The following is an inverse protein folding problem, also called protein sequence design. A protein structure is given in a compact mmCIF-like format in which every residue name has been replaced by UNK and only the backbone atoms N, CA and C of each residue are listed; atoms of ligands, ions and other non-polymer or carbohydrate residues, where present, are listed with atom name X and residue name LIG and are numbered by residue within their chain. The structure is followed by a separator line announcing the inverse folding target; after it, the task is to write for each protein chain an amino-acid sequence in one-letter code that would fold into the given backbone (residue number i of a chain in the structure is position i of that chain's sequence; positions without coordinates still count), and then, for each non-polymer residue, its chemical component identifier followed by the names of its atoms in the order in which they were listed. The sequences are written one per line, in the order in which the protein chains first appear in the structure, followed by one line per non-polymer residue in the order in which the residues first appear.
data_IF_342769381669
#
_entry.id   IF_342769381669
#
_cell.length_a   1.000
_cell.length_b   1.000
_cell.length_c   1.000
_cell.angle_alpha   90.00
_cell.angle_beta   90.00
_cell.angle_gamma   90.00
#
_symmetry.space_group_name_H-M   'P 1'
#
loop_
_entity.id
_entity.type
_entity.pdbx_description
1 polymer ?
#
# COMPACT_ATOMS: atom_id res chain seq x y z
N UNK A 1 7.30 17.77 4.45
CA UNK A 1 7.06 17.04 5.37
C UNK A 1 6.65 18.06 6.54
N UNK A 2 5.09 17.49 7.35
CA UNK A 2 4.26 18.32 8.01
C UNK A 2 3.87 19.45 7.82
N UNK A 3 3.85 19.90 6.89
CA UNK A 3 2.68 20.81 6.52
C UNK A 3 1.21 21.12 6.24
N UNK A 4 1.39 20.84 7.57
CA UNK A 4 -0.14 20.70 8.25
C UNK A 4 -1.23 21.39 7.44
N UNK A 5 -0.90 22.29 7.01
CA UNK A 5 -1.54 23.88 6.65
C UNK A 5 -2.41 23.65 5.32
N UNK A 6 -1.25 22.56 4.45
CA UNK A 6 -1.53 22.09 2.76
C UNK A 6 -3.00 21.81 2.97
N UNK A 7 -4.08 22.18 2.02
CA UNK A 7 -5.20 21.29 2.09
C UNK A 7 -5.10 20.77 0.41
N UNK A 8 -4.84 21.17 -0.32
CA UNK A 8 -4.66 20.79 -1.92
C UNK A 8 -3.43 21.01 -2.54
N UNK A 9 -3.29 20.19 -3.14
CA UNK A 9 -1.53 19.99 -4.07
C UNK A 9 -1.58 19.00 -5.31
N UNK A 10 -1.16 19.68 -5.96
CA UNK A 10 -1.52 19.36 -7.18
C UNK A 10 0.24 18.88 -8.08
N UNK A 11 0.45 18.40 -8.50
CA UNK A 11 2.19 17.55 -8.97
C UNK A 11 1.39 16.93 -10.41
N UNK A 12 0.54 16.88 -10.76
CA UNK A 12 -0.10 16.86 -12.21
C UNK A 12 0.76 16.82 -13.19
N UNK A 13 1.37 16.16 -14.17
CA UNK A 13 1.76 16.34 -15.42
C UNK A 13 3.37 16.74 -14.83
N UNK A 14 4.21 17.29 -13.64
CA UNK A 14 5.74 17.23 -13.42
C UNK A 14 6.10 16.40 -14.08
N UNK A 15 7.23 16.59 -14.88
CA UNK A 15 8.84 15.99 -15.29
C UNK A 15 9.76 15.85 -14.54
N UNK A 16 9.99 15.31 -13.30
CA UNK A 16 11.14 15.67 -12.92
C UNK A 16 11.97 14.66 -12.66
N UNK A 17 13.29 14.30 -14.15
CA UNK A 17 13.73 13.01 -14.28
C UNK A 17 15.11 12.77 -13.09
N UNK A 18 15.34 13.85 -12.49
CA UNK A 18 16.76 13.64 -11.54
C UNK A 18 16.11 13.26 -10.38
N UNK A 19 15.23 13.96 -9.64
CA UNK A 19 14.64 13.07 -8.71
C UNK A 19 14.78 11.89 -8.40
N UNK A 20 15.39 11.29 -7.46
CA UNK A 20 15.74 9.97 -6.76
C UNK A 20 15.18 9.52 -5.88
N UNK A 21 14.26 10.54 -5.31
CA UNK A 21 13.64 10.03 -3.82
C UNK A 21 11.90 10.91 -3.79
N UNK A 22 11.03 10.27 -3.27
CA UNK A 22 10.09 10.91 -2.90
C UNK A 22 9.46 10.71 -1.66
N UNK A 23 10.68 10.43 -1.17
CA UNK A 23 10.60 9.92 1.03
C UNK A 23 10.45 10.94 1.71
N UNK A 24 8.44 10.60 2.52
CA UNK A 24 8.12 11.73 3.21
C UNK A 24 7.74 12.95 2.59
N UNK A 25 7.45 13.29 1.25
CA UNK A 25 7.18 14.07 0.37
C UNK A 25 5.72 15.21 0.99
N UNK A 26 4.72 14.30 1.59
CA UNK A 26 4.20 14.83 2.34
C UNK A 26 3.17 14.20 3.38
N UNK A 27 4.84 13.69 4.50
CA UNK A 27 4.24 13.50 5.44
C UNK A 27 4.18 14.01 6.75
N UNK A 28 2.80 13.95 7.46
CA UNK A 28 2.25 14.75 8.56
C UNK A 28 2.01 15.85 7.84
N UNK A 29 1.24 15.73 6.50
CA UNK A 29 0.00 16.99 5.93
C UNK A 29 -1.03 16.33 6.18
N UNK A 30 -1.20 16.99 7.81
CA UNK A 30 -2.67 16.27 8.01
C UNK A 30 -3.70 17.22 7.49
N UNK A 31 -3.75 18.09 6.96
CA UNK A 31 -4.89 18.88 6.67
C UNK A 31 -5.18 18.46 4.81
N UNK A 32 -4.14 17.84 4.14
CA UNK A 32 -3.82 17.34 2.86
C UNK A 32 -5.36 16.40 2.49
N UNK A 33 -6.66 17.05 1.91
CA UNK A 33 -7.86 16.27 1.53
C UNK A 33 -7.44 15.95 0.36
N UNK A 34 -7.02 16.76 -0.98
CA UNK A 34 -6.91 16.28 -2.45
C UNK A 34 -5.44 16.30 -2.96
N UNK A 35 -4.86 15.19 -3.19
CA UNK A 35 -3.50 15.31 -4.01
C UNK A 35 -3.78 14.88 -5.38
N UNK A 36 -3.21 15.99 -6.47
CA UNK A 36 -3.16 15.07 -7.87
C UNK A 36 -1.99 14.99 -8.09
N UNK A 37 -1.43 13.62 -8.74
CA UNK A 37 -0.30 13.25 -9.15
C UNK A 37 -0.21 12.76 -10.86
N UNK A 38 -1.51 12.98 -11.21
CA UNK A 38 -1.98 12.19 -12.58
C UNK A 38 -0.56 12.10 -13.58
N UNK A 39 0.09 11.29 -14.26
CA UNK A 39 1.16 11.52 -15.10
C UNK A 39 2.47 12.18 -14.45
N UNK A 40 2.95 12.02 -13.29
CA UNK A 40 4.00 12.71 -12.40
C UNK A 40 4.85 11.27 -13.24
N UNK A 41 6.12 11.96 -13.47
CA UNK A 41 7.25 11.67 -14.25
C UNK A 41 8.25 11.36 -13.18
N UNK A 42 8.96 10.39 -12.64
CA UNK A 42 9.85 10.44 -11.59
C UNK A 42 10.95 9.18 -12.08
N UNK A 43 11.06 9.02 -13.39
CA UNK A 43 11.73 7.52 -13.46
C UNK A 43 13.16 7.27 -12.90
N UNK A 44 13.83 8.23 -11.95
CA UNK A 44 14.79 7.78 -11.25
C UNK A 44 14.97 7.76 -9.80
N UNK A 45 13.40 7.59 -9.08
CA UNK A 45 12.57 7.79 -8.09
C UNK A 45 13.18 6.04 -7.40
N UNK A 46 13.70 5.81 -6.53
CA UNK A 46 14.03 4.46 -5.81
C UNK A 46 13.04 4.17 -4.25
N UNK A 47 13.44 5.28 -3.88
CA UNK A 47 12.14 5.33 -2.74
C UNK A 47 10.59 6.16 -2.59
N UNK A 48 9.73 5.88 -2.14
CA UNK A 48 8.40 6.47 -2.27
C UNK A 48 7.94 6.53 -0.55
N UNK A 49 9.13 5.77 0.17
CA UNK A 49 8.99 5.30 1.89
C UNK A 49 8.08 6.59 2.15
N UNK A 50 7.46 6.36 3.00
CA UNK A 50 6.42 7.46 3.70
C UNK A 50 5.95 8.43 3.24
N UNK A 51 5.47 8.59 1.77
CA UNK A 51 5.55 9.58 0.79
C UNK A 51 4.27 10.33 1.36
N UNK A 52 3.04 9.66 1.77
CA UNK A 52 2.34 10.11 2.33
C UNK A 52 1.43 10.03 3.83
N UNK A 53 2.46 9.42 4.59
CA UNK A 53 2.57 9.02 5.96
C UNK A 53 1.85 10.05 6.62
N UNK A 54 0.64 9.83 7.57
CA UNK A 54 0.05 10.70 8.45
C UNK A 54 -0.92 11.92 7.66
N UNK A 55 -0.98 11.76 6.59
CA UNK A 55 -1.93 12.25 5.61
C UNK A 55 -3.76 12.31 6.21
N UNK A 56 -3.81 12.39 7.17
CA UNK A 56 -5.26 11.99 8.27
C UNK A 56 -6.58 12.51 7.11
N UNK A 57 -6.96 14.07 6.54
CA UNK A 57 -7.45 14.21 5.91
C UNK A 57 -7.56 13.67 4.61
N UNK A 58 -6.91 12.93 3.70
CA UNK A 58 -6.78 12.07 2.38
C UNK A 58 -7.77 11.78 2.45
N UNK A 59 -8.87 11.51 1.14
CA UNK A 59 -9.90 10.53 1.27
C UNK A 59 -9.73 9.19 -0.27
N UNK A 60 -8.89 9.86 -0.98
CA UNK A 60 -8.85 9.42 -2.12
C UNK A 60 -7.58 9.55 -3.21
N UNK A 61 -6.78 8.84 -4.28
CA UNK A 61 -5.83 8.81 -4.83
C UNK A 61 -5.83 7.63 -5.67
N UNK A 62 -5.56 8.30 -6.80
CA UNK A 62 -5.29 7.87 -8.31
C UNK A 62 -3.81 7.87 -8.56
N UNK A 63 -3.05 7.17 -9.30
CA UNK A 63 -1.50 6.18 -9.56
C UNK A 63 -1.56 6.83 -11.27
N UNK A 64 -2.85 7.37 -11.84
CA UNK A 64 -3.08 6.85 -13.05
C UNK A 64 -1.69 7.78 -13.92
N UNK A 65 -1.06 7.07 -15.30
CA UNK A 65 -0.12 7.63 -15.79
C UNK A 65 1.53 7.73 -14.24
N UNK A 66 1.37 7.74 -13.49
CA UNK A 66 2.30 7.82 -12.98
C UNK A 66 3.41 6.98 -13.28
N UNK A 67 4.65 7.37 -13.12
CA UNK A 67 6.06 6.60 -13.60
C UNK A 67 6.94 6.23 -12.53
N UNK A 68 6.97 5.16 -11.96
CA UNK A 68 7.63 5.02 -10.30
C UNK A 68 7.81 3.36 -10.95
N UNK A 69 8.60 2.99 -12.31
CA UNK A 69 9.28 1.89 -12.63
C UNK A 69 10.61 1.15 -11.78
N UNK A 70 11.32 2.22 -11.35
CA UNK A 70 12.23 2.22 -10.47
C UNK A 70 12.40 2.12 -9.16
N UNK A 71 11.47 2.48 -8.54
CA UNK A 71 11.25 2.13 -6.72
C UNK A 71 11.16 1.04 -6.44
N UNK A 72 11.64 0.76 -5.59
CA UNK A 72 12.10 -0.70 -4.91
C UNK A 72 11.89 -0.25 -2.97
N UNK A 73 11.49 0.40 -2.50
CA UNK A 73 11.11 0.92 -1.34
C UNK A 73 9.94 1.54 -1.42
N UNK A 74 8.28 1.22 -0.68
CA UNK A 74 7.09 1.98 -0.98
C UNK A 74 6.62 1.47 0.80
N UNK A 75 7.49 1.28 1.81
CA UNK A 75 6.99 1.24 3.19
C UNK A 75 6.71 2.22 3.68
N UNK A 76 5.71 2.12 4.18
CA UNK A 76 4.87 3.40 5.00
C UNK A 76 3.82 4.28 4.15
N UNK A 77 3.98 3.82 3.08
CA UNK A 77 3.59 5.15 1.73
C UNK A 77 2.47 5.30 2.31
N UNK A 78 1.50 5.00 3.07
CA UNK A 78 0.28 5.57 3.47
C UNK A 78 0.06 5.17 4.71
N UNK A 79 0.65 5.05 5.25
CA UNK A 79 0.72 4.74 7.13
C UNK A 79 0.22 5.78 7.75
N UNK A 80 -1.40 5.60 7.79
CA UNK A 80 -1.96 6.46 9.23
C UNK A 80 -2.58 7.44 8.49
N UNK A 81 -2.69 7.39 7.16
CA UNK A 81 -3.97 8.10 6.01
C UNK A 81 -5.68 7.23 6.58
N UNK A 82 -6.07 7.72 7.74
CA UNK A 82 -6.81 7.59 8.17
C UNK A 82 -8.38 7.66 7.66
N UNK A 83 -8.29 8.74 7.24
CA UNK A 83 -9.57 9.06 6.27
C UNK A 83 -9.68 8.39 5.03
N UNK A 84 -8.71 7.52 4.48
CA UNK A 84 -8.22 6.70 3.17
C UNK A 84 -9.17 5.80 3.24
N UNK A 85 -10.62 6.21 2.18
CA UNK A 85 -11.13 5.57 1.84
C UNK A 85 -11.16 4.60 0.84
N UNK A 86 -10.84 5.04 -0.37
CA UNK A 86 -10.45 4.24 -1.75
C UNK A 86 -9.01 4.89 -2.20
N UNK A 87 -8.08 3.57 -2.30
CA UNK A 87 -6.73 4.07 -3.44
C UNK A 87 -6.96 3.52 -4.48
N UNK A 88 -6.52 4.34 -6.01
CA UNK A 88 -6.49 3.59 -7.10
C UNK A 88 -5.25 3.08 -7.78
N UNK A 89 -4.43 2.08 -7.03
CA UNK A 89 -3.10 1.85 -7.44
C UNK A 89 -2.74 0.94 -8.56
N UNK A 90 -3.78 0.83 -9.91
CA UNK A 90 -3.64 0.47 -10.62
C UNK A 90 -2.37 0.56 -11.96
N UNK A 91 -2.22 2.33 -11.50
CA UNK A 91 -1.33 2.71 -12.09
C UNK A 91 0.40 3.02 -11.88
N UNK A 92 -0.01 2.17 -10.12
CA UNK A 92 1.72 2.21 -9.65
C UNK A 92 2.12 0.82 -10.22
N UNK A 93 3.36 0.89 -10.78
CA UNK A 93 4.53 0.28 -11.24
C UNK A 93 4.81 -0.60 -9.43
N UNK A 94 4.70 -1.62 -8.99
CA UNK A 94 4.99 -2.07 -7.96
C UNK A 94 6.00 -3.69 -8.25
N UNK A 95 6.88 -3.54 -9.91
CA UNK A 95 7.36 -4.63 -10.54
C UNK A 95 8.63 -4.61 -10.00
N UNK A 96 9.43 -3.41 -9.29
CA UNK A 96 10.94 -2.85 -8.56
C UNK A 96 10.20 -3.26 -7.25
N UNK A 97 9.41 -3.22 -6.61
CA UNK A 97 9.28 -2.85 -4.88
C UNK A 97 9.44 -4.41 -4.55
N UNK A 98 10.68 -4.41 -3.56
CA UNK A 98 11.18 -5.18 -2.52
C UNK A 98 10.19 -5.14 -0.92
N UNK A 99 10.17 -3.78 -1.03
CA UNK A 99 9.74 -3.24 0.99
C UNK A 99 8.41 -3.14 0.23
N UNK A 100 7.20 -3.42 0.59
CA UNK A 100 6.10 -2.55 1.70
C UNK A 100 5.72 -2.96 2.69
N UNK A 101 6.38 -2.77 3.61
CA UNK A 101 6.03 -2.75 5.27
C UNK A 101 5.56 -1.85 5.21
N UNK A 102 4.25 -1.86 6.07
CA UNK A 102 3.62 -0.94 6.87
C UNK A 102 2.23 -0.15 5.30
N UNK A 103 2.90 -0.51 4.39
CA UNK A 103 2.16 0.60 3.36
C UNK A 103 0.96 0.96 3.31
N UNK A 104 -0.08 0.21 4.16
CA UNK A 104 -1.57 0.91 4.17
C UNK A 104 -1.86 1.03 6.07
N UNK A 105 -0.84 0.55 6.65
CA UNK A 105 -0.91 0.16 8.49
C UNK A 105 -1.62 1.78 8.76
N UNK A 106 -2.63 1.23 9.77
CA UNK A 106 -3.58 2.26 10.05
C UNK A 106 -4.73 3.31 9.48
N UNK A 107 -5.00 2.28 7.74
CA UNK A 107 -6.01 3.56 7.34
C UNK A 107 -7.02 2.56 7.73
N UNK A 108 -7.41 3.39 8.39
CA UNK A 108 -8.90 2.91 9.40
C UNK A 108 -10.12 2.82 8.82
N UNK A 109 -10.06 3.92 7.66
CA UNK A 109 -11.44 3.79 7.00
C UNK A 109 -10.91 2.84 5.25
N UNK A 110 -10.07 2.59 5.11
CA UNK A 110 -9.68 1.49 3.95
C UNK A 110 -10.61 0.46 3.93
N UNK A 111 -11.54 0.43 2.63
CA UNK A 111 -12.44 -0.80 2.82
C UNK A 111 -12.47 -1.73 2.20
N UNK A 112 -10.97 -1.96 1.21
CA UNK A 112 -10.68 -2.72 0.42
C UNK A 112 -9.73 -2.32 -0.42
N UNK A 113 -8.48 -3.08 -1.28
CA UNK A 113 -7.65 -2.69 -2.20
C UNK A 113 -7.40 -3.84 -3.80
N UNK A 114 -7.45 -3.42 -4.54
CA UNK A 114 -6.92 -4.18 -5.63
C UNK A 114 -6.11 -3.93 -6.49
N UNK A 115 -5.80 -5.56 -6.31
CA UNK A 115 -3.58 -5.66 -6.38
C UNK A 115 -3.78 -6.27 -7.69
N UNK A 116 -5.00 -6.38 -8.52
CA UNK A 116 -4.67 -7.55 -9.94
C UNK A 116 -3.89 -7.23 -10.60
N UNK A 117 -3.65 -5.77 -10.99
CA UNK A 117 -3.01 -5.08 -11.91
C UNK A 117 -1.66 -4.72 -11.43
N UNK A 118 -1.35 -5.07 -9.65
CA UNK A 118 0.36 -4.89 -9.67
C UNK A 118 1.36 -6.20 -9.41
N UNK A 119 1.95 -5.97 -9.58
CA UNK A 119 3.06 -6.87 -9.77
C UNK A 119 3.95 -6.83 -8.10
N UNK A 120 4.02 -8.30 -8.05
CA UNK A 120 4.34 -8.45 -6.82
C UNK A 120 5.82 -9.60 -6.67
N UNK A 121 6.34 -9.84 -8.35
CA UNK A 121 7.62 -10.77 -8.21
C UNK A 121 8.81 -10.66 -7.28
N UNK A 122 8.96 -9.02 -7.05
CA UNK A 122 9.72 -8.95 -6.53
C UNK A 122 9.61 -8.63 -4.98
N UNK A 123 8.62 -8.60 -4.41
CA UNK A 123 7.79 -8.44 -2.80
C UNK A 123 8.66 -9.33 -1.92
N UNK A 124 9.51 -9.02 -1.02
CA UNK A 124 9.85 -9.22 -0.05
C UNK A 124 9.30 -9.18 1.33
N UNK A 125 8.89 -8.30 1.32
CA UNK A 125 8.62 -7.66 2.88
C UNK A 125 7.27 -7.21 3.08
N UNK A 126 6.06 -7.39 2.94
CA UNK A 126 4.67 -6.91 3.67
C UNK A 126 4.35 -6.96 4.64
N UNK A 127 5.12 -6.77 5.51
CA UNK A 127 4.59 -7.50 6.79
C UNK A 127 4.24 -5.60 7.21
N UNK A 128 3.04 -6.01 8.34
CA UNK A 128 1.71 -4.79 8.79
C UNK A 128 1.51 -4.14 7.54
N UNK A 129 1.14 -4.84 6.58
CA UNK A 129 0.70 -4.15 5.48
C UNK A 129 -0.50 -3.69 5.66
N UNK A 130 -1.27 -4.22 6.37
CA UNK A 130 -3.16 -3.61 6.43
C UNK A 130 -2.87 -3.67 8.01
N UNK A 131 -2.24 -3.61 8.84
CA UNK A 131 -2.20 -3.78 10.22
C UNK A 131 -3.42 -2.48 10.56
N UNK A 132 -3.82 -2.64 11.18
CA UNK A 132 -5.00 -1.97 12.20
C UNK A 132 -6.10 -1.06 10.99
N UNK A 133 -5.95 -2.01 9.97
CA UNK A 133 -6.99 -1.47 8.73
C UNK A 133 -8.79 -1.69 9.11
N UNK A 134 -9.03 -1.49 10.36
CA UNK A 134 -10.41 -1.86 10.23
C UNK A 134 -11.45 -1.83 10.10
N UNK A 135 -11.56 -1.09 8.87
CA UNK A 135 -12.99 -1.16 7.93
C UNK A 135 -12.56 -1.95 6.54
N UNK A 136 -11.48 -2.62 6.40
CA UNK A 136 -10.61 -3.75 5.32
C UNK A 136 -11.52 -4.69 5.67
N UNK A 137 -12.11 -4.92 4.36
CA UNK A 137 -13.41 -6.44 3.76
C UNK A 137 -12.72 -6.71 2.57
N UNK A 138 -11.93 -6.50 1.63
CA UNK A 138 -11.52 -7.10 0.21
C UNK A 138 -10.47 -6.51 0.47
N UNK A 139 -9.33 -7.86 -0.56
CA UNK A 139 -8.28 -7.83 -1.31
C UNK A 139 -8.84 -8.73 -2.22
N UNK A 140 -8.26 -8.19 -3.58
CA UNK A 140 -8.07 -8.90 -4.67
C UNK A 140 -6.34 -8.58 -5.21
N UNK A 141 -6.01 -10.14 -5.30
CA UNK A 141 -4.82 -10.71 -6.55
C UNK A 141 -5.01 -10.36 -7.53
N UNK A 142 -4.08 -10.53 -8.16
CA UNK A 142 -3.80 -11.16 -9.92
C UNK A 142 -4.22 -12.63 -9.87
N UNK A 143 -4.56 -13.19 -10.48
CA UNK A 143 -4.92 -14.81 -10.63
C UNK A 143 -3.77 -15.80 -10.62
N UNK A 144 -2.09 -15.22 -11.37
CA UNK A 144 -1.36 -15.54 -11.66
C UNK A 144 0.38 -14.54 -10.66
N UNK A 145 -0.41 -14.05 -9.29
CA UNK A 145 0.38 -13.24 -8.92
C UNK A 145 1.56 -14.24 -8.42
N UNK A 146 2.98 -13.70 -9.04
CA UNK A 146 4.51 -14.31 -8.36
C UNK A 146 4.48 -13.61 -6.99
N UNK A 147 4.69 -14.04 -6.11
CA UNK A 147 5.78 -14.41 -4.66
C UNK A 147 6.55 -15.36 -4.59
N UNK A 148 7.06 -15.72 -5.18
CA UNK A 148 8.14 -16.43 -4.50
C UNK A 148 9.32 -15.85 -4.00
N UNK A 149 9.42 -14.69 -4.13
CA UNK A 149 10.40 -13.89 -3.03
C UNK A 149 9.83 -13.71 -1.43
N UNK A 150 8.86 -13.29 -1.22
CA UNK A 150 8.07 -13.19 0.09
C UNK A 150 8.76 -14.21 0.82
N UNK A 151 9.51 -13.47 1.83
CA UNK A 151 10.04 -13.94 3.44
C UNK A 151 9.01 -13.52 4.25
N UNK A 152 8.87 -12.09 4.70
CA UNK A 152 7.88 -11.46 5.65
C UNK A 152 6.34 -11.05 5.20
N UNK A 153 5.26 -11.50 6.56
CA UNK A 153 4.27 -11.41 6.20
C UNK A 153 3.74 -11.27 7.81
N UNK A 154 4.63 -10.96 8.70
CA UNK A 154 4.02 -10.81 10.13
C UNK A 154 3.56 -9.41 10.33
N UNK A 155 2.15 -9.71 10.99
CA UNK A 155 1.48 -8.75 11.35
C UNK A 155 0.55 -8.17 9.80
N UNK A 156 0.58 -8.86 8.39
CA UNK A 156 0.15 -8.15 7.69
C UNK A 156 -1.22 -7.86 7.75
N UNK A 157 -2.35 -8.51 8.44
CA UNK A 157 -3.64 -7.70 8.38
C UNK A 157 -4.09 -8.00 9.84
N UNK A 158 -3.40 -7.66 10.77
CA UNK A 158 -3.48 -7.29 12.00
C UNK A 158 -4.37 -6.82 12.37
N UNK A 159 -5.29 -7.06 13.23
CA UNK A 159 -6.49 -6.20 13.64
C UNK A 159 -7.36 -5.37 12.36
N UNK A 160 -7.54 -6.27 11.45
CA UNK A 160 -8.30 -5.70 10.06
C UNK A 160 -9.85 -6.80 10.70
N UNK A 161 -10.50 -6.07 11.50
CA UNK A 161 -11.33 -6.59 12.36
C UNK A 161 -12.94 -6.75 11.21
N UNK A 162 -12.74 -5.95 10.17
CA UNK A 162 -13.97 -6.43 9.05
C UNK A 162 -13.85 -7.49 8.05
N UNK A 163 -12.60 -7.96 8.32
CA UNK A 163 -11.80 -8.77 7.10
C UNK A 163 -12.74 -10.31 7.23
N UNK A 164 -13.96 -10.36 6.20
CA UNK A 164 -14.83 -11.50 6.46
C UNK A 164 -14.03 -12.89 5.86
N UNK A 165 -13.17 -12.91 5.03
CA UNK A 165 -12.49 -13.58 4.22
C UNK A 165 -11.39 -12.76 3.29
N UNK A 166 -10.27 -13.93 3.29
CA UNK A 166 -9.33 -13.53 2.52
C UNK A 166 -9.52 -14.48 1.20
N UNK A 167 -10.55 -13.75 0.08
CA UNK A 167 -10.57 -14.47 -1.13
C UNK A 167 -9.94 -15.79 -1.51
N UNK A 168 -10.33 -16.83 -1.24
CA UNK A 168 -9.79 -18.07 -1.73
C UNK A 168 -8.58 -18.15 -3.02
N UNK A 169 -9.08 -17.10 -4.29
CA UNK A 169 -8.54 -17.17 -5.22
C UNK A 169 -7.43 -15.89 -4.91
N UNK A 170 -7.52 -15.43 -4.19
CA UNK A 170 -5.95 -14.15 -3.84
C UNK A 170 -5.23 -14.70 -3.25
N UNK A 171 -5.24 -15.39 -1.86
CA UNK A 171 -3.87 -16.58 -0.70
C UNK A 171 -3.33 -17.37 -1.46
N UNK A 172 -4.26 -18.54 -2.28
CA UNK A 172 -4.26 -19.55 -2.76
C UNK A 172 -2.95 -19.33 -3.85
N UNK A 173 -2.90 -18.45 -4.21
CA UNK A 173 -1.83 -18.04 -5.03
C UNK A 173 -0.67 -17.41 -4.53
N UNK A 174 -0.68 -17.47 -3.02
CA UNK A 174 0.88 -16.81 -2.73
C UNK A 174 1.62 -17.73 -2.32
N UNK A 175 2.76 -18.12 -3.24
CA UNK A 175 3.97 -19.16 -2.66
C UNK A 175 4.35 -18.61 -1.20
N UNK A 176 3.89 -19.50 -0.48
CA UNK A 176 4.68 -19.66 1.09
C UNK A 176 5.97 -20.31 1.34
N UNK A 177 5.92 -21.07 0.62
CA UNK A 177 7.74 -22.22 0.48
C UNK A 177 8.42 -21.26 0.97
N UNK A 178 8.53 -19.86 0.87
CA UNK A 178 9.77 -19.34 1.33
C UNK A 178 9.18 -18.26 1.90
N UNK A 179 8.29 -18.29 2.44
CA UNK A 179 7.34 -17.04 3.79
C UNK A 179 8.69 -17.66 5.08
N UNK A 180 9.56 -17.24 5.59
CA UNK A 180 10.32 -16.89 6.84
C UNK A 180 8.87 -16.63 8.57
N UNK A 181 8.19 -15.72 7.96
CA UNK A 181 7.66 -14.90 9.13
C UNK A 181 6.26 -14.74 9.03
N UNK A 182 4.96 -15.61 9.81
CA UNK A 182 3.60 -15.73 9.59
C UNK A 182 2.95 -14.73 10.21
N UNK A 183 4.18 -14.42 12.09
CA UNK A 183 3.64 -14.28 13.05
C UNK A 183 2.56 -13.16 13.55
N UNK A 184 1.28 -13.24 14.15
CA UNK A 184 0.74 -12.58 14.11
C UNK A 184 -0.33 -12.39 12.97
N UNK A 185 -0.07 -12.13 11.98
CA UNK A 185 -0.77 -12.11 10.57
C UNK A 185 -2.48 -11.82 10.77
N UNK A 186 -3.31 -12.50 11.61
CA UNK A 186 -4.28 -12.52 11.27
C UNK A 186 -4.81 -12.06 12.61
N UNK A 187 -4.34 -11.61 14.08
CA UNK A 187 -4.28 -11.69 15.41
C UNK A 187 -5.52 -10.18 15.50
N UNK A 188 -6.66 -10.41 15.45
CA UNK A 188 -7.58 -9.51 15.98
C UNK A 188 -8.44 -9.51 14.62
N UNK A 189 -8.63 -10.39 14.06
CA UNK A 189 -9.25 -10.53 12.37
C UNK A 189 -10.47 -11.00 13.25
N UNK A 190 -11.16 -10.51 14.06
CA UNK A 190 -12.61 -11.41 14.26
C UNK A 190 -13.78 -11.72 13.17
N UNK A 191 -13.40 -11.04 12.39
CA UNK A 191 -14.58 -11.30 11.56
C UNK A 191 -14.25 -12.37 10.41
N UNK A 192 -13.17 -12.93 10.70
CA UNK A 192 -12.70 -14.04 9.23
C UNK A 192 -13.14 -15.14 9.69
N UNK A 193 -13.32 -16.20 8.61
CA UNK A 193 -14.23 -17.46 8.89
C UNK A 193 -13.04 -18.34 9.15
N UNK A 194 -13.46 -19.23 9.57
CA UNK A 194 -12.11 -20.40 9.42
C UNK A 194 -12.31 -21.02 8.07
N UNK A 195 -13.38 -21.23 7.32
CA UNK A 195 -13.69 -21.77 6.03
C UNK A 195 -12.88 -20.72 4.75
N UNK A 196 -11.96 -19.93 5.35
CA UNK A 196 -11.57 -18.92 4.22
C UNK A 196 -9.50 -19.30 4.17
N UNK A 197 -9.19 -20.14 5.16
CA UNK A 197 -7.57 -20.57 5.17
C UNK A 197 -7.74 -21.69 4.61
#
# INVERSE_FOLDING_TARGET
KNCSSIATLNLSGLNIPEVTSLESLCEGCTSLMSLSISNLNVPAAKSASGMLKGCTSLRTLSFAGVVTSGVTDMSSMFEGCTSLSAVDIAGLDTSSASNMNAMFKGCTSLSGLDLSHNNLARAMDVSSMFEGCSAFASLIFASDADTTYLRNMNAMFKGCTRLPSIDASGITHIDLDGVSDTSSMFEGCVSLRASSL
#
